data_IF_992060073478
#
_entry.id   IF_992060073478
#
_cell.length_a   1.000
_cell.length_b   1.000
_cell.length_c   1.000
_cell.angle_alpha   90.00
_cell.angle_beta   90.00
_cell.angle_gamma   90.00
#
_symmetry.space_group_name_H-M   'P 1'
#
loop_
_entity.id
_entity.type
_entity.pdbx_description
1 polymer ?
#
# COMPACT_ATOMS: atom_id res chain seq x y z
N UNK A 1 4.71 -40.34 -0.14
CA UNK A 1 3.72 -39.79 1.15
C UNK A 1 3.84 -39.60 2.57
N UNK A 2 3.62 -39.14 3.16
CA UNK A 2 4.54 -38.74 4.11
C UNK A 2 3.04 -39.54 5.73
N UNK A 3 3.21 -40.14 6.17
CA UNK A 3 2.22 -41.35 7.22
C UNK A 3 2.64 -40.43 8.21
N UNK A 4 1.22 -40.36 9.39
CA UNK A 4 1.43 -40.06 10.86
C UNK A 4 1.15 -40.93 11.27
N UNK A 5 2.34 -41.34 12.40
CA UNK A 5 1.91 -42.59 13.62
C UNK A 5 0.89 -42.32 14.48
N UNK A 6 0.37 -42.83 15.23
CA UNK A 6 -0.93 -42.99 16.34
C UNK A 6 -0.64 -41.75 17.58
N UNK A 7 0.97 -42.35 17.70
CA UNK A 7 1.31 -41.65 18.84
C UNK A 7 1.15 -39.81 18.47
N UNK A 8 1.81 -39.70 17.40
CA UNK A 8 1.94 -38.82 16.65
C UNK A 8 0.52 -38.20 16.94
N UNK A 9 -0.29 -38.54 16.38
CA UNK A 9 -1.90 -37.47 16.17
C UNK A 9 -2.06 -37.07 17.64
N UNK A 10 -1.81 -38.81 18.56
CA UNK A 10 -2.59 -38.72 19.95
C UNK A 10 -2.24 -37.73 21.06
N UNK A 11 -0.95 -37.46 20.64
CA UNK A 11 0.13 -36.89 22.09
C UNK A 11 0.64 -35.09 21.71
N UNK A 12 0.70 -35.30 20.17
CA UNK A 12 1.05 -33.81 19.73
C UNK A 12 0.71 -32.45 19.79
N UNK A 13 -0.54 -32.09 20.61
CA UNK A 13 -0.81 -30.94 20.54
C UNK A 13 -1.14 -29.76 21.84
N UNK A 14 -0.22 -30.52 23.08
CA UNK A 14 -0.17 -29.41 24.46
C UNK A 14 0.50 -29.06 24.52
N UNK A 15 2.18 -29.59 24.53
CA UNK A 15 3.14 -28.84 24.85
C UNK A 15 3.50 -27.44 23.55
N UNK A 16 3.21 -27.77 22.55
CA UNK A 16 3.05 -26.21 22.12
C UNK A 16 2.39 -25.15 22.36
N UNK A 17 1.41 -25.28 23.01
CA UNK A 17 0.54 -24.13 23.46
C UNK A 17 0.68 -23.57 24.70
N UNK A 18 1.78 -24.25 25.90
CA UNK A 18 2.41 -23.64 26.71
C UNK A 18 3.33 -22.98 26.55
N UNK A 19 4.42 -23.35 25.46
CA UNK A 19 5.14 -22.75 24.87
C UNK A 19 4.78 -21.29 24.64
N UNK A 20 3.81 -20.86 23.88
CA UNK A 20 2.99 -20.08 23.04
C UNK A 20 2.34 -18.96 24.03
N UNK A 21 2.05 -19.43 25.05
CA UNK A 21 1.23 -18.96 26.38
C UNK A 21 2.64 -18.18 27.19
N UNK A 22 3.85 -18.94 27.18
CA UNK A 22 4.68 -18.31 28.15
C UNK A 22 5.25 -17.05 26.87
N UNK A 23 4.90 -16.96 25.79
CA UNK A 23 6.03 -16.18 24.81
C UNK A 23 4.79 -15.04 24.86
N UNK A 24 3.22 -15.16 25.10
CA UNK A 24 2.19 -14.06 25.00
C UNK A 24 2.67 -13.28 26.87
N UNK A 25 3.10 -14.23 27.61
CA UNK A 25 3.40 -13.40 29.03
C UNK A 25 5.03 -12.42 29.16
N UNK A 26 5.36 -12.84 27.88
CA UNK A 26 7.17 -12.15 28.28
C UNK A 26 7.06 -11.00 26.82
N UNK A 27 5.28 -11.20 26.25
CA UNK A 27 5.20 -9.76 25.17
C UNK A 27 4.50 -8.94 26.25
N UNK A 28 3.21 -9.28 27.74
CA UNK A 28 2.91 -8.30 28.03
C UNK A 28 4.07 -7.90 28.92
N UNK A 29 4.97 -8.57 29.51
CA UNK A 29 5.96 -8.00 30.32
C UNK A 29 6.58 -6.94 29.74
N UNK A 30 7.42 -7.23 28.83
CA UNK A 30 8.47 -5.90 27.73
C UNK A 30 7.19 -5.02 27.24
N UNK A 31 5.92 -4.99 26.86
CA UNK A 31 4.70 -3.78 26.87
C UNK A 31 4.58 -2.90 27.98
N UNK A 32 4.60 -3.75 29.37
CA UNK A 32 4.65 -3.20 30.74
C UNK A 32 5.41 -2.33 30.67
N UNK A 33 6.91 -2.88 31.16
CA UNK A 33 8.24 -2.39 31.12
C UNK A 33 8.59 -0.85 29.95
N UNK A 34 8.36 -1.20 28.67
CA UNK A 34 8.49 -0.13 28.03
C UNK A 34 7.10 1.04 28.28
N UNK A 35 6.45 0.50 28.80
CA UNK A 35 5.06 1.50 28.86
C UNK A 35 5.63 2.12 30.31
N UNK A 36 6.15 1.83 31.73
CA UNK A 36 6.80 2.38 32.99
C UNK A 36 7.80 3.64 32.19
N UNK A 37 8.68 3.13 31.41
CA UNK A 37 10.05 3.63 30.89
C UNK A 37 9.54 4.83 29.73
N UNK A 38 8.26 5.02 29.25
CA UNK A 38 7.95 6.17 28.94
C UNK A 38 6.83 6.80 29.70
N UNK A 39 6.17 6.55 31.05
CA UNK A 39 5.73 7.65 32.02
C UNK A 39 6.68 7.94 32.37
N UNK A 40 7.74 7.21 32.50
CA UNK A 40 9.04 8.22 33.66
C UNK A 40 9.28 8.90 32.70
N UNK A 41 9.81 8.47 31.40
CA UNK A 41 10.51 9.79 30.47
C UNK A 41 9.20 10.32 29.11
N UNK A 42 8.31 11.17 29.81
CA UNK A 42 7.29 11.67 29.03
C UNK A 42 7.76 12.97 28.70
N UNK A 43 8.67 13.84 28.27
CA UNK A 43 9.28 14.75 27.62
C UNK A 43 10.21 14.31 25.84
N UNK A 44 10.25 13.22 26.35
CA UNK A 44 11.03 12.68 25.43
C UNK A 44 9.98 11.62 24.11
N UNK A 45 10.14 11.85 23.24
CA UNK A 45 9.14 11.54 21.59
C UNK A 45 9.77 10.41 21.81
N UNK A 46 11.07 9.69 21.59
CA UNK A 46 11.61 8.46 21.13
C UNK A 46 11.02 7.54 21.83
N UNK A 47 10.72 7.44 23.36
CA UNK A 47 10.47 6.55 24.21
C UNK A 47 8.25 6.24 23.86
N UNK A 48 8.03 7.45 23.54
CA UNK A 48 6.47 7.58 22.87
C UNK A 48 6.49 6.59 21.74
N UNK A 49 7.73 6.64 20.96
CA UNK A 49 7.17 6.11 19.56
C UNK A 49 8.14 4.69 19.91
N UNK A 50 9.10 4.32 20.92
CA UNK A 50 8.75 3.18 21.30
C UNK A 50 8.18 2.13 21.99
N UNK A 51 6.99 2.59 22.86
CA UNK A 51 6.17 1.87 23.61
C UNK A 51 4.84 2.01 22.41
N UNK A 52 4.66 2.47 21.59
CA UNK A 52 3.64 2.37 20.54
C UNK A 52 4.05 1.20 19.59
N UNK A 53 5.34 1.30 19.51
CA UNK A 53 6.35 0.01 18.53
C UNK A 53 5.97 -1.36 18.99
N UNK A 54 6.69 -1.25 20.32
CA UNK A 54 6.33 -2.67 20.83
C UNK A 54 5.29 -3.09 21.22
N UNK A 55 3.91 -2.13 21.87
CA UNK A 55 2.85 -2.60 21.87
C UNK A 55 2.35 -2.87 20.53
N UNK A 56 2.14 -2.23 19.84
CA UNK A 56 1.95 -2.49 18.53
C UNK A 56 2.09 -3.95 17.79
N UNK A 57 3.52 -4.69 17.87
CA UNK A 57 4.16 -5.82 17.59
C UNK A 57 3.50 -6.59 18.57
N UNK A 58 3.31 -6.34 19.86
CA UNK A 58 2.97 -7.16 20.66
C UNK A 58 1.35 -7.50 20.52
N UNK A 59 0.37 -6.70 19.88
CA UNK A 59 -0.82 -7.07 19.79
C UNK A 59 -0.73 -7.73 18.61
N UNK A 60 -0.06 -7.85 17.10
CA UNK A 60 0.38 -8.43 16.25
C UNK A 60 0.63 -10.28 16.62
N UNK A 61 1.75 -9.81 17.74
CA UNK A 61 1.98 -11.59 17.93
C UNK A 61 0.60 -12.09 18.64
N UNK A 62 -0.21 -11.79 19.68
CA UNK A 62 -1.26 -11.88 20.25
C UNK A 62 -2.26 -12.24 19.39
N UNK A 63 -2.33 -11.61 18.43
CA UNK A 63 -3.65 -11.82 17.32
C UNK A 63 -3.32 -13.06 16.42
N UNK A 64 -1.97 -13.36 16.04
CA UNK A 64 -1.31 -14.41 15.35
C UNK A 64 -1.32 -15.88 15.76
N UNK A 65 -1.38 -15.37 17.54
CA UNK A 65 -1.25 -16.59 18.45
C UNK A 65 -2.37 -16.70 18.69
N UNK A 66 -3.89 -16.22 18.56
CA UNK A 66 -5.10 -16.54 18.80
C UNK A 66 -5.39 -17.05 17.73
N UNK A 67 -5.45 -16.18 16.44
CA UNK A 67 -5.58 -17.21 15.17
C UNK A 67 -5.43 -18.55 15.20
N UNK A 68 -4.00 -19.00 15.68
CA UNK A 68 -3.69 -20.63 15.65
C UNK A 68 -4.34 -21.50 16.42
N UNK A 69 -4.88 -20.91 17.47
CA UNK A 69 -5.59 -21.36 18.75
C UNK A 69 -7.26 -21.84 18.22
N UNK A 70 -7.33 -20.68 17.63
CA UNK A 70 -8.84 -20.66 16.82
C UNK A 70 -8.84 -22.00 15.47
N UNK A 71 -8.04 -22.01 15.34
CA UNK A 71 -7.60 -22.93 13.88
C UNK A 71 -7.62 -24.03 14.48
N UNK A 72 -6.55 -24.09 15.37
CA UNK A 72 -6.57 -25.57 16.13
C UNK A 72 -7.65 -26.34 16.92
N UNK A 73 -8.45 -25.60 17.63
CA UNK A 73 -9.72 -26.07 18.53
C UNK A 73 -10.55 -26.69 17.42
N UNK A 74 -10.66 -26.27 16.17
CA UNK A 74 -11.41 -26.74 15.29
C UNK A 74 -10.64 -28.56 14.32
N UNK A 75 -9.50 -28.27 14.24
CA UNK A 75 -8.81 -29.31 14.19
C UNK A 75 -8.58 -30.47 14.92
N UNK A 76 -8.81 -30.00 16.27
CA UNK A 76 -8.73 -31.04 17.63
C UNK A 76 -9.95 -32.03 17.55
N UNK A 77 -10.64 -31.45 17.50
CA UNK A 77 -11.87 -32.27 17.49
C UNK A 77 -12.07 -32.96 15.91
N UNK A 78 -11.86 -32.56 15.13
CA UNK A 78 -11.39 -33.79 13.45
C UNK A 78 -10.09 -34.89 13.82
N UNK A 79 -9.16 -33.92 14.72
CA UNK A 79 -8.34 -35.05 15.04
C UNK A 79 -8.13 -35.76 15.93
N UNK A 80 -9.23 -36.14 16.80
CA UNK A 80 -9.73 -36.94 17.82
C UNK A 80 -10.67 -38.02 17.03
N UNK A 81 -11.14 -37.53 16.51
CA UNK A 81 -12.23 -38.82 15.36
C UNK A 81 -11.14 -39.41 14.53
N UNK A 82 -10.24 -38.94 13.74
CA UNK A 82 -9.12 -39.99 13.15
C UNK A 82 -8.64 -40.91 14.34
N UNK A 83 -7.81 -40.04 15.20
CA UNK A 83 -7.88 -41.30 16.17
C UNK A 83 -8.32 -42.14 17.14
N UNK A 84 -9.81 -42.10 17.02
CA UNK A 84 -10.98 -42.67 17.24
C UNK A 84 -10.96 -43.94 16.27
N UNK A 85 -10.86 -43.39 14.49
CA UNK A 85 -10.80 -44.24 13.81
C UNK A 85 -9.95 -45.49 13.14
N UNK A 86 -8.74 -44.81 14.01
CA UNK A 86 -7.50 -45.74 13.60
C UNK A 86 -7.54 -46.73 15.20
N UNK A 87 -8.18 -46.28 16.02
CA UNK A 87 -8.31 -47.50 17.13
C UNK A 87 -9.29 -48.39 16.78
N UNK A 88 -10.91 -47.94 16.53
CA UNK A 88 -11.36 -49.15 15.83
C UNK A 88 -10.69 -50.29 14.74
N UNK A 89 -9.88 -49.74 13.56
CA UNK A 89 -9.44 -50.21 12.79
C UNK A 89 -8.45 -50.85 13.42
N UNK A 90 -7.70 -50.61 14.05
CA UNK A 90 -6.54 -51.74 14.80
C UNK A 90 -7.12 -52.31 15.29
N UNK A 91 -8.14 -52.11 16.19
CA UNK A 91 -8.86 -53.34 17.40
C UNK A 91 -9.63 -54.13 15.61
N UNK A 92 -10.14 -54.10 15.19
CA UNK A 92 -10.80 -55.24 13.65
C UNK A 92 -9.86 -55.85 13.51
N UNK A 93 -8.92 -55.15 12.67
CA UNK A 93 -7.54 -55.98 12.03
C UNK A 93 -6.64 -56.72 13.09
N UNK A 94 -6.59 -56.42 14.73
CA UNK A 94 -5.89 -57.09 15.30
C UNK A 94 -4.16 -56.45 14.99
N UNK A 95 -4.16 -55.70 14.93
CA UNK A 95 -2.97 -54.72 14.63
C UNK A 95 -2.77 -53.89 16.16
N UNK A 96 -1.75 -53.72 16.49
CA UNK A 96 -1.25 -52.80 17.46
C UNK A 96 -1.06 -51.54 17.24
N UNK A 97 -1.39 -50.82 17.89
CA UNK A 97 -1.45 -48.57 17.56
C UNK A 97 0.12 -48.49 17.06
N UNK A 98 1.01 -49.01 17.55
CA UNK A 98 2.70 -48.73 17.03
C UNK A 98 2.86 -48.96 15.81
N UNK A 99 1.65 -49.81 14.93
CA UNK A 99 2.30 -50.00 13.76
C UNK A 99 0.86 -49.84 13.08
N UNK A 100 0.13 -48.50 13.38
CA UNK A 100 -1.19 -47.56 12.62
C UNK A 100 -0.05 -46.61 12.53
N UNK A 101 -0.60 -46.21 10.93
CA UNK A 101 -0.63 -44.68 10.17
C UNK A 101 -1.35 -44.31 9.72
N UNK A 102 -1.53 -42.93 9.41
CA UNK A 102 -2.33 -41.75 8.27
C UNK A 102 -1.78 -41.32 7.65
N UNK A 103 -2.09 -41.22 6.51
CA UNK A 103 -1.59 -40.01 5.97
C UNK A 103 -2.13 -37.91 6.04
N UNK A 104 -3.20 -38.50 7.16
CA UNK A 104 -3.81 -37.43 7.25
C UNK A 104 -3.90 -37.39 9.03
N UNK A 105 -3.71 -35.91 9.60
CA UNK A 105 -3.91 -35.35 11.15
C UNK A 105 -5.41 -35.37 11.46
N UNK A 106 -6.19 -34.71 10.08
CA UNK A 106 -7.97 -34.31 10.36
C UNK A 106 -8.58 -34.88 9.59
N UNK A 107 -10.33 -35.23 10.18
CA UNK A 107 -10.66 -36.35 9.43
C UNK A 107 -10.98 -35.41 8.16
N UNK A 108 -10.68 -36.52 6.88
CA UNK A 108 -10.92 -36.54 5.49
C UNK A 108 -10.92 -37.53 4.63
N UNK A 109 -12.39 -36.99 3.84
CA UNK A 109 -12.55 -38.21 2.85
C UNK A 109 -11.66 -38.61 2.04
N UNK A 110 -11.05 -40.47 1.71
CA UNK A 110 -10.16 -40.58 1.03
C UNK A 110 -9.16 -40.81 1.33
N UNK A 111 -8.76 -40.61 3.13
CA UNK A 111 -7.87 -40.38 3.96
C UNK A 111 -7.38 -42.03 3.49
N UNK A 112 -5.79 -42.20 3.66
CA UNK A 112 -5.26 -43.35 4.25
C UNK A 112 -4.77 -44.05 4.91
N UNK A 113 -5.15 -45.62 5.72
CA UNK A 113 -4.35 -45.70 7.35
C UNK A 113 -3.61 -47.27 6.44
N UNK A 114 -2.51 -47.06 6.94
CA UNK A 114 -1.60 -48.23 6.80
C UNK A 114 -1.59 -48.65 8.32
N UNK A 115 -1.81 -49.96 8.35
CA UNK A 115 -1.67 -50.55 9.65
C UNK A 115 -0.88 -52.44 8.84
N UNK A 116 0.11 -52.06 10.06
CA UNK A 116 1.42 -53.05 9.56
C UNK A 116 1.59 -52.68 7.88
N UNK A 117 1.39 -54.25 7.39
CA UNK A 117 2.01 -53.76 5.72
C UNK A 117 1.08 -53.72 4.79
N UNK A 118 -0.40 -53.85 5.41
CA UNK A 118 -1.61 -53.48 4.53
C UNK A 118 -1.93 -51.79 4.68
N UNK A 119 -2.68 -51.42 3.69
CA UNK A 119 -2.95 -49.91 3.75
C UNK A 119 -4.44 -50.17 2.79
N UNK A 120 -5.06 -49.24 3.74
CA UNK A 120 -6.52 -48.92 3.42
C UNK A 120 -7.01 -47.45 3.51
N UNK A 121 -7.72 -47.20 2.69
CA UNK A 121 -8.15 -45.44 1.81
C UNK A 121 -9.61 -45.70 2.65
N UNK A 122 -9.72 -44.55 3.50
CA UNK A 122 -10.99 -44.57 4.42
C UNK A 122 -12.12 -43.60 3.72
N UNK A 123 -13.20 -44.09 2.98
CA UNK A 123 -14.38 -43.53 2.17
C UNK A 123 -15.40 -43.08 3.03
N UNK A 124 -15.50 -42.17 3.71
CA UNK A 124 -16.63 -41.76 4.34
C UNK A 124 -18.23 -41.46 3.67
N UNK A 125 -19.32 -41.41 4.32
CA UNK A 125 -20.72 -40.61 4.06
C UNK A 125 -20.81 -39.27 3.70
N UNK A 126 -21.40 -38.92 3.28
CA UNK A 126 -21.79 -37.26 2.99
C UNK A 126 -21.87 -36.07 4.43
N UNK A 127 -22.37 -37.30 5.63
CA UNK A 127 -22.41 -36.56 6.63
C UNK A 127 -21.61 -37.31 7.62
N UNK A 128 -20.42 -37.57 7.15
CA UNK A 128 -19.25 -38.29 7.75
C UNK A 128 -19.44 -38.69 9.27
N UNK A 129 -20.18 -39.14 9.29
CA UNK A 129 -20.87 -40.16 10.70
C UNK A 129 -20.53 -41.84 10.07
N UNK A 130 -20.25 -42.51 9.22
CA UNK A 130 -20.39 -43.68 8.68
C UNK A 130 -19.49 -43.73 8.09
N UNK A 131 -18.07 -44.85 8.31
CA UNK A 131 -16.75 -45.08 7.05
C UNK A 131 -16.94 -46.20 6.65
N UNK A 132 -16.52 -46.59 5.67
CA UNK A 132 -16.07 -47.83 4.85
C UNK A 132 -14.29 -47.41 4.68
N UNK A 133 -13.57 -48.74 4.90
CA UNK A 133 -12.39 -49.24 4.77
C UNK A 133 -12.05 -49.96 3.62
N UNK A 134 -11.14 -49.84 2.01
CA UNK A 134 -11.35 -50.56 1.26
C UNK A 134 -9.64 -50.68 1.12
N UNK A 135 -9.59 -52.16 0.83
CA UNK A 135 -7.97 -52.03 0.64
C UNK A 135 -7.23 -51.67 -0.68
N UNK A 136 -6.07 -50.94 0.07
CA UNK A 136 -5.63 -50.35 -1.59
C UNK A 136 -3.77 -50.38 -1.44
N UNK A 137 -3.19 -50.21 -2.54
CA UNK A 137 -1.23 -50.32 -2.44
C UNK A 137 -0.75 -49.10 -2.86
N UNK A 138 0.31 -48.86 -1.95
CA UNK A 138 1.23 -47.74 -2.23
C UNK A 138 1.68 -47.41 -3.23
N UNK A 139 1.73 -46.79 -3.89
CA UNK A 139 2.34 -46.30 -5.46
C UNK A 139 3.86 -46.13 -4.56
N UNK A 140 4.71 -45.55 -4.01
CA UNK A 140 5.74 -45.45 -3.38
C UNK A 140 5.83 -45.48 -1.89
N UNK A 141 7.14 -45.88 -1.31
CA UNK A 141 7.58 -46.34 0.14
C UNK A 141 6.95 -44.78 0.86
N UNK A 142 6.05 -44.84 2.00
CA UNK A 142 5.71 -44.06 3.04
C UNK A 142 6.68 -43.55 3.90
N UNK A 143 6.93 -42.29 3.88
CA UNK A 143 7.74 -41.73 5.05
C UNK A 143 6.93 -41.60 6.34
N UNK A 144 7.53 -41.94 7.20
CA UNK A 144 6.80 -42.58 8.36
C UNK A 144 7.19 -41.42 9.15
N UNK A 145 6.69 -40.57 10.16
CA UNK A 145 6.33 -39.34 10.74
C UNK A 145 6.17 -39.73 12.26
N UNK A 146 6.99 -40.47 13.31
CA UNK A 146 7.28 -40.56 14.50
C UNK A 146 6.87 -39.41 15.86
N UNK A 147 7.83 -38.18 15.74
CA UNK A 147 8.15 -36.98 16.41
C UNK A 147 7.30 -35.84 15.98
N UNK A 148 6.58 -35.29 16.63
CA UNK A 148 6.45 -33.90 16.30
C UNK A 148 7.52 -32.96 16.36
N UNK A 149 8.39 -33.22 15.07
CA UNK A 149 9.72 -32.26 14.80
C UNK A 149 8.95 -30.89 14.80
N UNK A 150 10.10 -29.87 14.97
CA UNK A 150 9.62 -28.54 14.89
C UNK A 150 9.25 -27.93 13.66
N UNK A 151 8.33 -28.39 13.03
CA UNK A 151 8.20 -27.96 11.57
C UNK A 151 7.31 -27.00 11.86
N UNK A 152 7.91 -26.21 11.00
CA UNK A 152 7.27 -24.12 10.85
C UNK A 152 5.91 -25.17 9.80
N UNK A 153 4.79 -24.74 10.56
CA UNK A 153 3.78 -25.13 10.06
C UNK A 153 3.22 -23.91 8.55
N UNK A 154 2.59 -24.67 7.58
CA UNK A 154 2.56 -23.79 6.21
C UNK A 154 1.54 -22.60 6.72
N UNK A 155 0.71 -22.85 7.77
CA UNK A 155 -0.26 -21.19 8.69
C UNK A 155 0.78 -20.50 8.72
N UNK A 156 2.30 -20.49 9.06
CA UNK A 156 3.33 -19.96 9.51
C UNK A 156 4.06 -18.88 8.01
N UNK A 157 4.19 -19.30 7.02
CA UNK A 157 4.86 -19.17 6.07
C UNK A 157 3.55 -18.28 5.32
N UNK A 158 2.07 -18.32 5.61
CA UNK A 158 1.44 -17.57 5.03
C UNK A 158 0.81 -15.95 5.68
N UNK A 159 2.02 -15.87 6.86
CA UNK A 159 1.72 -14.68 7.92
C UNK A 159 3.44 -14.01 7.77
N UNK A 160 4.24 -15.05 7.05
CA UNK A 160 5.58 -14.23 6.35
C UNK A 160 5.44 -13.58 4.93
N UNK A 161 4.66 -14.40 4.04
CA UNK A 161 4.37 -13.84 3.00
C UNK A 161 3.45 -12.14 3.35
N UNK A 162 2.75 -12.52 4.01
CA UNK A 162 1.96 -11.40 3.81
C UNK A 162 2.93 -10.08 4.83
N UNK A 163 3.65 -10.32 5.66
CA UNK A 163 5.10 -9.58 5.82
C UNK A 163 5.83 -9.06 4.96
N UNK A 164 6.56 -9.89 3.90
CA UNK A 164 7.32 -9.41 2.94
C UNK A 164 6.40 -9.08 1.82
N UNK A 165 5.60 -9.07 1.40
CA UNK A 165 4.58 -8.24 0.84
C UNK A 165 4.50 -6.80 1.31
N UNK A 166 4.17 -6.54 2.44
CA UNK A 166 3.87 -5.16 3.32
C UNK A 166 5.45 -4.49 3.36
N UNK A 167 6.43 -5.44 3.61
CA UNK A 167 7.65 -4.63 3.63
C UNK A 167 8.20 -4.51 1.71
N UNK A 168 7.90 -4.95 0.87
CA UNK A 168 8.02 -4.82 -0.31
C UNK A 168 7.02 -3.35 -0.98
N UNK A 169 5.87 -3.30 -0.29
CA UNK A 169 5.23 -2.54 -1.04
C UNK A 169 5.20 -1.04 -0.35
N UNK A 170 5.37 -0.85 1.18
CA UNK A 170 6.16 0.09 1.78
C UNK A 170 7.71 0.41 1.34
N UNK A 171 8.50 -0.37 1.28
CA UNK A 171 10.04 0.17 0.31
C UNK A 171 9.61 1.07 -0.84
N UNK A 172 8.86 0.08 -1.76
CA UNK A 172 8.14 0.78 -3.11
C UNK A 172 7.61 2.13 -3.07
N UNK A 173 6.59 2.18 -2.34
CA UNK A 173 6.05 3.70 -1.87
C UNK A 173 7.19 4.75 -1.92
N UNK A 174 7.60 4.36 -0.74
CA UNK A 174 9.02 5.29 -0.73
C UNK A 174 9.99 5.57 -1.58
N UNK A 175 9.80 4.06 -2.48
CA UNK A 175 10.88 4.94 -3.51
C UNK A 175 10.21 5.50 -4.46
N UNK A 176 9.08 5.46 -4.94
CA UNK A 176 8.50 5.71 -6.11
C UNK A 176 8.01 7.41 -5.59
N UNK A 177 7.68 7.89 -4.64
CA UNK A 177 7.93 9.17 -3.83
C UNK A 177 8.70 9.70 -3.97
N UNK A 178 9.91 9.55 -3.81
CA UNK A 178 11.37 9.85 -3.79
C UNK A 178 11.88 10.15 -5.11
N UNK A 179 11.30 9.66 -6.17
CA UNK A 179 12.14 9.23 -7.10
C UNK A 179 11.00 10.09 -7.96
N UNK A 180 9.62 10.22 -7.32
CA UNK A 180 8.68 10.95 -8.40
C UNK A 180 8.46 12.63 -8.10
N UNK A 181 9.03 12.59 -6.75
CA UNK A 181 8.86 14.03 -6.38
C UNK A 181 8.11 13.78 -5.50
N UNK A 182 7.42 15.21 -4.41
CA UNK A 182 6.85 15.35 -3.23
C UNK A 182 5.36 15.80 -3.75
N UNK A 183 5.36 15.71 -5.17
CA UNK A 183 3.90 16.36 -5.46
C UNK A 183 2.89 15.14 -4.96
N UNK A 184 3.18 13.56 -4.68
CA UNK A 184 2.36 12.53 -4.25
C UNK A 184 1.81 12.63 -2.38
N UNK A 185 2.90 13.69 -1.79
CA UNK A 185 2.41 14.29 -0.45
C UNK A 185 1.44 15.16 -0.28
N UNK A 186 1.63 16.14 -1.37
CA UNK A 186 0.88 17.27 -1.40
C UNK A 186 0.35 17.42 -2.94
N UNK A 187 -0.99 16.79 -3.24
CA UNK A 187 -1.30 16.43 -4.75
C UNK A 187 -1.41 18.15 -5.17
N UNK A 188 -0.97 18.56 -6.18
CA UNK A 188 -0.58 19.52 -7.27
C UNK A 188 -1.87 19.11 -8.20
N UNK A 189 -2.37 18.48 -8.73
CA UNK A 189 -3.00 17.93 -9.97
C UNK A 189 -3.64 16.72 -9.18
N UNK A 190 -4.60 16.39 -10.39
CA UNK A 190 -5.20 15.58 -10.50
C UNK A 190 -4.58 13.66 -10.62
N UNK A 191 -3.87 13.67 -10.99
CA UNK A 191 -2.63 12.53 -11.48
C UNK A 191 -1.79 12.15 -10.17
N UNK A 192 -1.79 12.91 -9.52
CA UNK A 192 -0.78 12.55 -7.93
C UNK A 192 -2.07 12.65 -6.96
N UNK A 193 -3.44 12.87 -7.03
CA UNK A 193 -3.88 12.04 -6.37
C UNK A 193 -5.15 10.83 -6.65
N UNK A 194 -4.84 10.87 -8.00
CA UNK A 194 -5.10 8.98 -8.59
C UNK A 194 -4.60 7.96 -8.01
N UNK A 195 -2.71 8.78 -8.00
CA UNK A 195 -1.60 7.61 -7.90
C UNK A 195 -1.92 7.07 -6.82
N UNK A 196 -2.18 8.52 -5.50
CA UNK A 196 -2.35 7.62 -4.09
C UNK A 196 -3.39 6.74 -3.93
N UNK A 197 -4.42 6.69 -4.35
CA UNK A 197 -5.47 5.67 -4.64
C UNK A 197 -5.76 4.69 -5.28
N UNK A 198 -4.85 4.78 -6.29
CA UNK A 198 -4.72 3.47 -6.96
C UNK A 198 -3.35 2.19 -6.20
N UNK A 199 -2.35 3.66 -5.99
CA UNK A 199 -1.21 2.46 -5.02
C UNK A 199 -1.78 2.06 -3.54
N UNK A 200 -2.40 2.81 -3.06
CA UNK A 200 -3.11 2.18 -1.62
C UNK A 200 -4.39 1.00 -2.39
N UNK A 201 -4.81 1.19 -3.13
CA UNK A 201 -5.70 -0.10 -3.75
C UNK A 201 -4.50 -1.62 -4.22
N UNK A 202 -3.71 -1.31 -4.57
CA UNK A 202 -2.83 -2.45 -5.87
C UNK A 202 -2.93 -2.81 -4.16
N UNK A 203 -1.89 -2.17 -3.49
CA UNK A 203 -1.08 -2.71 -2.17
C UNK A 203 -2.07 -3.82 -1.30
N UNK A 204 -3.77 -2.70 -0.94
CA UNK A 204 -4.30 -3.22 -0.34
C UNK A 204 -5.06 -4.69 -0.92
N UNK A 205 -5.32 -4.90 -2.05
CA UNK A 205 -5.50 -6.04 -2.82
C UNK A 205 -4.60 -7.59 -3.06
N UNK A 206 -3.52 -6.76 -3.18
CA UNK A 206 -2.76 -7.87 -3.85
C UNK A 206 -1.83 -8.21 -2.36
N UNK A 207 -1.87 -7.89 -1.42
CA UNK A 207 -1.82 -8.05 0.26
C UNK A 207 -2.45 -9.26 0.68
N UNK A 208 -4.13 -9.20 0.51
CA UNK A 208 -4.99 -10.11 1.16
C UNK A 208 -5.40 -11.50 0.09
N UNK A 209 -4.52 -11.35 -1.13
CA UNK A 209 -4.57 -12.37 -2.32
C UNK A 209 -3.48 -13.07 -2.16
N UNK A 210 -3.53 -14.45 -2.07
CA UNK A 210 -2.58 -15.94 -1.39
C UNK A 210 -2.12 -16.37 -2.98
N UNK A 211 -3.04 -15.67 -3.70
CA UNK A 211 -2.63 -16.12 -5.23
C UNK A 211 -1.42 -15.31 -5.93
N UNK A 212 -1.47 -14.39 -5.76
CA UNK A 212 -0.34 -13.58 -5.88
C UNK A 212 0.99 -13.60 -5.61
N UNK A 213 1.89 -13.89 -5.51
CA UNK A 213 3.22 -14.29 -5.38
C UNK A 213 3.89 -12.75 -5.08
N UNK A 214 5.10 -12.63 -3.81
CA UNK A 214 5.75 -11.98 -3.74
C UNK A 214 6.29 -11.16 -5.18
N UNK A 215 6.95 -11.65 -6.00
CA UNK A 215 7.75 -11.83 -7.42
C UNK A 215 6.56 -10.73 -8.69
N UNK A 216 5.32 -11.27 -8.06
CA UNK A 216 4.37 -11.06 -9.02
C UNK A 216 4.04 -9.74 -8.58
N UNK A 217 3.67 -9.42 -7.11
CA UNK A 217 3.60 -8.34 -6.84
C UNK A 217 4.85 -6.85 -7.16
N UNK A 218 5.84 -7.54 -6.99
CA UNK A 218 7.01 -6.61 -7.29
C UNK A 218 7.01 -6.08 -8.42
N UNK A 219 6.54 -6.76 -9.84
CA UNK A 219 5.85 -6.54 -11.47
C UNK A 219 4.50 -5.47 -11.38
N UNK A 220 3.91 -6.13 -10.77
CA UNK A 220 2.47 -4.95 -10.48
C UNK A 220 2.94 -3.91 -10.22
N UNK A 221 3.81 -3.50 -8.87
CA UNK A 221 4.12 -1.69 -8.61
C UNK A 221 5.11 -1.68 -9.39
N UNK A 222 6.15 -2.26 -10.50
CA UNK A 222 6.84 -1.97 -11.61
C UNK A 222 6.26 -1.69 -13.04
N UNK A 223 5.14 -1.96 -13.38
CA UNK A 223 4.51 -1.50 -14.11
C UNK A 223 3.53 -0.37 -13.78
N UNK A 224 2.82 -0.46 -12.30
CA UNK A 224 2.59 0.98 -12.29
C UNK A 224 3.44 1.92 -12.22
N UNK A 225 5.00 1.59 -11.57
CA UNK A 225 5.58 3.09 -11.89
C UNK A 225 5.81 3.50 -13.22
N UNK A 226 6.14 2.14 -14.18
CA UNK A 226 6.31 2.88 -15.14
C UNK A 226 5.09 3.95 -15.80
N UNK A 227 3.61 3.21 -15.71
CA UNK A 227 2.68 4.21 -16.12
C UNK A 227 3.00 5.46 -15.93
N UNK A 228 3.02 5.94 -14.18
CA UNK A 228 2.91 6.98 -13.61
C UNK A 228 4.51 7.95 -13.77
N UNK A 229 5.83 7.30 -14.05
CA UNK A 229 6.91 7.78 -14.88
C UNK A 229 6.69 8.30 -16.53
N UNK A 230 5.90 7.45 -17.00
CA UNK A 230 5.82 7.91 -18.24
C UNK A 230 4.56 9.17 -18.53
N UNK A 231 3.62 9.26 -17.45
CA UNK A 231 2.71 10.24 -17.34
C UNK A 231 3.50 11.52 -17.11
N UNK A 232 4.03 11.73 -15.99
CA UNK A 232 4.40 12.63 -15.76
C UNK A 232 6.06 12.97 -16.71
N UNK A 233 6.16 12.21 -17.60
CA UNK A 233 7.22 12.73 -18.75
C UNK A 233 6.58 13.32 -19.90
N UNK A 234 5.22 12.25 -20.47
CA UNK A 234 4.50 13.26 -21.24
C UNK A 234 3.79 14.21 -21.02
N UNK A 235 3.42 14.62 -19.81
CA UNK A 235 2.65 15.62 -19.29
C UNK A 235 4.07 17.01 -19.36
N UNK A 236 5.48 16.60 -19.05
CA UNK A 236 5.99 17.07 -18.72
C UNK A 236 6.59 17.92 -20.24
N UNK A 237 6.51 17.26 -21.21
CA UNK A 237 7.07 17.45 -22.43
C UNK A 237 6.01 18.32 -23.33
N UNK A 238 4.62 18.03 -23.04
CA UNK A 238 3.67 18.73 -24.07
C UNK A 238 2.42 19.43 -23.32
N UNK A 239 2.48 20.49 -23.54
CA UNK A 239 1.51 21.51 -23.15
C UNK A 239 0.35 20.82 -23.22
N UNK A 240 -0.15 20.40 -24.70
CA UNK A 240 -1.64 19.98 -24.37
C UNK A 240 -1.54 18.46 -24.13
N UNK A 241 -0.82 18.03 -23.92
CA UNK A 241 -0.91 16.65 -22.67
C UNK A 241 -1.22 17.00 -21.20
N UNK A 242 -0.13 18.26 -20.98
CA UNK A 242 -0.37 18.52 -19.74
C UNK A 242 -1.54 19.42 -19.06
N UNK A 243 -2.16 20.11 -20.04
CA UNK A 243 -3.96 20.65 -20.19
C UNK A 243 -4.95 19.86 -20.17
N UNK A 244 -4.91 18.43 -20.91
CA UNK A 244 -5.74 17.46 -21.15
C UNK A 244 -6.24 16.54 -20.13
N UNK A 245 -4.51 16.09 -19.03
CA UNK A 245 -4.17 15.24 -18.24
C UNK A 245 -5.00 15.78 -16.96
N UNK A 246 -3.55 17.00 -16.62
CA UNK A 246 -3.81 17.79 -15.48
C UNK A 246 -4.66 18.62 -15.47
N UNK A 247 -5.36 19.50 -16.15
CA UNK A 247 -5.72 20.43 -16.27
C UNK A 247 -4.90 21.74 -16.74
N UNK A 248 -5.29 22.76 -16.69
CA UNK A 248 -4.62 24.30 -16.12
C UNK A 248 -5.67 25.32 -15.58
N UNK A 249 -4.60 26.08 -14.72
CA UNK A 249 -5.14 27.18 -13.67
C UNK A 249 -6.37 27.70 -14.21
N UNK A 250 -7.88 28.38 -13.96
CA UNK A 250 -8.91 29.04 -14.55
C UNK A 250 -9.01 30.05 -13.53
N UNK A 251 -8.92 31.51 -14.44
CA UNK A 251 -9.44 32.24 -13.45
C UNK A 251 -10.97 32.42 -13.16
N UNK A 252 -11.73 32.16 -11.89
CA UNK A 252 -12.77 32.81 -12.15
C UNK A 252 -13.88 34.13 -11.83
N UNK A 253 -12.84 34.88 -10.56
CA UNK A 253 -12.71 36.27 -10.47
C UNK A 253 -11.69 37.03 -10.75
N UNK A 254 -12.46 38.29 -11.26
CA UNK A 254 -11.11 39.27 -11.67
C UNK A 254 -11.71 40.44 -11.30
N UNK A 255 -11.17 41.43 -10.54
CA UNK A 255 -11.69 42.69 -9.84
C UNK A 255 -13.09 42.56 -9.58
N UNK A 256 -13.82 41.92 -8.93
CA UNK A 256 -15.12 41.58 -8.49
C UNK A 256 -16.38 41.11 -9.28
N UNK A 257 -15.57 40.58 -11.13
CA UNK A 257 -16.22 39.99 -12.11
C UNK A 257 -16.44 38.87 -12.10
N UNK A 258 -17.60 38.43 -12.23
CA UNK A 258 -17.06 36.44 -11.44
C UNK A 258 -17.44 36.08 -13.23
N UNK A 259 -16.68 35.53 -13.87
CA UNK A 259 -16.42 34.28 -15.13
C UNK A 259 -17.31 33.35 -15.06
N UNK A 260 -18.95 33.38 -15.27
CA UNK A 260 -19.92 32.23 -15.22
C UNK A 260 -19.31 31.12 -15.69
N UNK A 261 -19.29 31.19 -17.30
CA UNK A 261 -18.24 30.53 -18.57
C UNK A 261 -17.66 29.39 -17.65
N UNK A 262 -16.69 30.12 -17.23
CA UNK A 262 -15.83 29.11 -17.09
C UNK A 262 -15.68 29.00 -15.47
N UNK A 263 -16.34 29.21 -14.42
CA UNK A 263 -16.88 28.04 -13.38
C UNK A 263 -18.13 26.89 -13.61
N UNK A 264 -19.24 27.05 -14.84
CA UNK A 264 -19.92 25.93 -15.18
C UNK A 264 -19.00 25.11 -15.81
N UNK A 265 -17.99 25.36 -16.74
CA UNK A 265 -17.43 24.76 -17.48
C UNK A 265 -16.39 23.73 -16.52
N UNK A 266 -15.69 24.46 -15.54
CA UNK A 266 -15.24 23.75 -14.71
C UNK A 266 -16.11 23.05 -13.67
N UNK A 267 -17.31 22.22 -13.78
CA UNK A 267 -18.29 21.99 -13.04
C UNK A 267 -18.72 22.55 -11.32
N UNK A 268 -18.62 24.09 -11.50
CA UNK A 268 -19.01 25.32 -10.36
C UNK A 268 -20.34 25.60 -10.06
N UNK A 269 -20.88 25.15 -9.42
CA UNK A 269 -21.99 25.92 -9.14
C UNK A 269 -22.07 27.37 -8.16
N UNK A 270 -22.54 28.07 -8.31
CA UNK A 270 -22.55 29.78 -7.52
C UNK A 270 -22.39 29.25 -6.25
N UNK A 271 -23.04 28.39 -5.54
CA UNK A 271 -23.28 27.93 -4.64
C UNK A 271 -21.77 27.56 -3.95
N UNK A 272 -21.18 26.62 -5.01
CA UNK A 272 -19.63 26.07 -4.71
C UNK A 272 -18.69 27.02 -4.36
N UNK A 273 -18.62 27.98 -5.46
CA UNK A 273 -17.73 29.23 -5.57
C UNK A 273 -17.93 30.33 -4.53
N UNK A 274 -18.71 30.50 -4.11
CA UNK A 274 -19.46 31.10 -2.68
C UNK A 274 -19.00 30.42 -1.73
N UNK A 275 -19.12 28.77 -1.51
CA UNK A 275 -18.89 28.33 -0.11
C UNK A 275 -17.24 28.39 -0.39
N UNK A 276 -16.44 28.33 -1.26
CA UNK A 276 -15.07 27.93 -1.72
C UNK A 276 -14.35 29.40 -1.18
N UNK A 277 -14.99 30.41 -1.43
CA UNK A 277 -14.63 31.97 -1.40
C UNK A 277 -14.74 32.08 0.16
N UNK A 278 -15.96 31.86 0.67
CA UNK A 278 -15.77 32.01 2.44
C UNK A 278 -15.02 30.80 2.70
N UNK A 279 -14.59 29.81 2.54
CA UNK A 279 -13.33 28.93 3.46
C UNK A 279 -12.34 29.87 3.27
N UNK A 280 -11.88 30.93 2.78
CA UNK A 280 -10.74 31.78 2.28
C UNK A 280 -11.09 32.65 2.92
N UNK A 281 -12.40 32.64 3.60
CA UNK A 281 -12.62 34.31 4.81
C UNK A 281 -12.89 35.29 3.84
N UNK A 282 -13.50 35.22 2.51
CA UNK A 282 -14.20 36.23 1.81
C UNK A 282 -15.54 36.12 1.99
N UNK A 283 -16.11 37.37 2.22
CA UNK A 283 -17.55 37.50 2.77
C UNK A 283 -18.35 38.18 1.37
N UNK A 284 -17.55 39.00 0.84
CA UNK A 284 -18.34 39.48 -0.48
C UNK A 284 -17.30 39.50 -2.02
N UNK A 285 -17.90 38.93 -2.67
CA UNK A 285 -16.96 38.52 -4.35
C UNK A 285 -16.68 39.56 -4.89
N UNK A 286 -17.00 40.73 -4.65
CA UNK A 286 -16.73 42.22 -5.35
C UNK A 286 -14.99 42.69 -4.63
N UNK A 287 -14.88 42.32 -3.32
CA UNK A 287 -13.63 42.28 -2.78
C UNK A 287 -12.33 41.43 -3.09
N UNK A 288 -12.75 40.40 -4.74
CA UNK A 288 -11.94 39.63 -4.87
C UNK A 288 -11.17 40.73 -5.99
N UNK A 289 -10.04 40.29 -5.83
CA UNK A 289 -8.97 41.60 -7.39
C UNK A 289 -8.77 39.53 -8.17
N UNK A 290 -8.66 38.49 -7.54
CA UNK A 290 -8.61 37.37 -7.92
C UNK A 290 -8.85 36.55 -7.53
N UNK A 291 -9.86 35.48 -8.10
CA UNK A 291 -9.59 34.11 -7.83
C UNK A 291 -9.53 33.02 -8.69
N UNK A 292 -8.83 32.59 -8.94
CA UNK A 292 -7.75 30.95 -9.64
C UNK A 292 -7.89 30.18 -9.12
N UNK A 293 -9.06 28.69 -9.64
CA UNK A 293 -9.34 27.41 -9.89
C UNK A 293 -7.85 26.98 -10.60
N UNK A 294 -7.25 26.03 -9.08
CA UNK A 294 -6.04 25.37 -9.43
C UNK A 294 -6.58 24.01 -10.28
N UNK A 295 -5.41 23.27 -10.48
CA UNK A 295 -5.29 21.97 -10.46
C UNK A 295 -5.72 20.73 -10.21
N UNK A 296 -5.55 21.28 -9.06
CA UNK A 296 -5.87 20.37 -7.74
C UNK A 296 -7.62 20.36 -7.31
N UNK A 297 -8.21 21.35 -7.84
CA UNK A 297 -9.27 21.87 -8.22
C UNK A 297 -9.75 23.30 -6.55
N UNK A 298 -8.04 23.28 -5.76
CA UNK A 298 -8.67 23.88 -4.66
C UNK A 298 -8.69 25.52 -5.12
N UNK A 299 -9.54 26.71 -5.13
CA UNK A 299 -9.39 28.27 -5.06
C UNK A 299 -8.35 29.19 -4.27
N UNK A 300 -7.56 29.12 -5.00
CA UNK A 300 -6.65 30.62 -4.92
C UNK A 300 -7.13 32.07 -4.86
N UNK A 301 -6.94 32.89 -3.38
CA UNK A 301 -8.31 34.07 -3.50
C UNK A 301 -6.90 35.43 -3.16
N UNK A 302 -7.00 36.42 -3.69
CA UNK A 302 -6.10 37.83 -3.42
C UNK A 302 -7.50 38.83 -3.73
N UNK A 303 -7.44 39.59 -2.60
CA UNK A 303 -7.92 40.61 -2.56
C UNK A 303 -7.63 42.24 -2.89
N UNK A 304 -8.19 43.10 -2.91
CA UNK A 304 -8.28 44.14 -3.25
C UNK A 304 -6.94 44.87 -2.39
N UNK A 305 -6.89 44.49 -1.70
CA UNK A 305 -5.89 45.12 -0.57
C UNK A 305 -4.24 44.43 -0.85
N UNK A 306 -4.43 43.28 -1.29
CA UNK A 306 -3.24 42.19 -1.42
C UNK A 306 -2.68 42.68 -3.00
N UNK A 307 -1.27 42.83 -3.39
CA UNK A 307 -0.10 42.64 -3.94
C UNK A 307 -1.02 41.56 -5.08
N UNK A 308 -0.94 42.14 -6.47
CA UNK A 308 -1.33 41.12 -7.27
C UNK A 308 -0.87 39.42 -7.33
N UNK A 309 -0.99 38.84 -7.12
CA UNK A 309 -0.33 37.42 -7.22
C UNK A 309 -0.12 37.31 -9.01
N UNK A 310 1.36 37.82 -8.93
CA UNK A 310 1.86 37.63 -10.60
C UNK A 310 2.01 36.27 -10.85
N UNK A 311 0.85 35.58 -11.63
CA UNK A 311 1.48 34.18 -12.62
C UNK A 311 2.50 34.03 -13.23
N UNK A 312 3.04 32.99 -13.03
CA UNK A 312 4.46 33.22 -14.26
C UNK A 312 3.43 32.17 -15.40
N UNK A 313 4.26 33.43 -16.43
CA UNK A 313 4.10 33.02 -17.88
C UNK A 313 4.66 32.16 -18.35
N UNK A 314 6.01 31.22 -17.72
CA UNK A 314 6.87 30.39 -18.22
C UNK A 314 6.97 29.51 -16.78
N UNK A 315 6.86 28.16 -17.00
CA UNK A 315 7.09 27.03 -16.07
C UNK A 315 7.44 25.93 -16.59
N UNK A 316 8.49 25.81 -16.03
CA UNK A 316 9.58 24.31 -16.51
C UNK A 316 9.58 23.99 -18.20
N UNK A 317 9.93 25.64 -18.68
CA UNK A 317 10.06 25.44 -20.01
C UNK A 317 8.69 25.46 -21.17
N UNK A 318 7.97 25.62 -20.03
CA UNK A 318 6.44 25.72 -21.11
C UNK A 318 5.72 27.01 -20.48
N UNK A 319 5.28 28.10 -22.23
CA UNK A 319 4.59 28.96 -21.76
C UNK A 319 3.11 28.69 -21.49
N UNK A 320 2.93 29.10 -20.72
CA UNK A 320 1.30 29.71 -20.46
C UNK A 320 0.40 30.58 -21.00
N UNK A 321 0.13 29.88 -22.59
CA UNK A 321 -0.56 30.78 -23.49
C UNK A 321 -2.00 31.84 -22.98
N UNK A 322 -3.11 30.53 -21.35
CA UNK A 322 -3.70 31.19 -20.92
C UNK A 322 -3.45 32.40 -20.71
N UNK A 323 -2.23 32.78 -19.22
CA UNK A 323 -1.71 33.71 -18.53
C UNK A 323 -1.08 34.70 -19.65
N UNK A 324 -0.48 34.40 -20.68
CA UNK A 324 0.12 34.88 -22.03
C UNK A 324 -1.40 36.16 -22.38
N UNK A 325 -2.06 35.51 -23.10
CA UNK A 325 -3.49 36.07 -23.27
C UNK A 325 -4.18 36.79 -22.59
N UNK A 326 -4.20 36.92 -20.96
CA UNK A 326 -4.64 38.01 -20.55
C UNK A 326 -4.00 38.97 -20.52
N UNK A 327 -2.78 38.97 -20.59
CA UNK A 327 -2.20 40.34 -20.36
C UNK A 327 -1.92 40.84 -22.32
N UNK A 328 -2.73 40.26 -22.96
CA UNK A 328 -2.83 40.72 -24.09
C UNK A 328 -1.01 40.63 -25.16
N UNK A 329 -0.32 39.41 -24.37
CA UNK A 329 0.77 38.63 -25.39
C UNK A 329 0.38 37.43 -25.94
N UNK A 330 0.97 37.57 -27.22
CA UNK A 330 1.02 36.37 -28.44
C UNK A 330 2.25 35.62 -27.76
N UNK A 331 2.37 34.41 -28.54
CA UNK A 331 3.41 33.60 -28.29
C UNK A 331 4.83 33.88 -28.52
N UNK A 332 4.58 34.35 -30.40
CA UNK A 332 5.86 34.91 -30.26
C UNK A 332 6.49 36.24 -29.79
N UNK A 333 5.41 36.64 -29.16
CA UNK A 333 6.01 38.22 -28.21
C UNK A 333 7.04 37.63 -26.81
N UNK A 334 6.36 36.76 -26.51
CA UNK A 334 6.90 36.40 -25.10
C UNK A 334 8.36 35.48 -25.69
N UNK A 335 8.22 34.87 -26.74
CA UNK A 335 9.57 34.32 -27.58
C UNK A 335 10.63 34.93 -27.62
N UNK A 336 9.99 35.81 -28.12
CA UNK A 336 10.90 37.84 -28.55
C UNK A 336 11.59 38.11 -27.13
N UNK A 337 10.48 38.38 -26.14
CA UNK A 337 11.21 38.63 -25.08
C UNK A 337 12.11 38.18 -23.82
N UNK A 338 11.98 36.74 -24.53
CA UNK A 338 13.49 35.69 -23.59
C UNK A 338 14.40 35.40 -24.75
N UNK A 339 14.36 35.72 -26.04
CA UNK A 339 15.40 36.33 -26.92
C UNK A 339 16.16 37.18 -27.03
N UNK A 340 15.43 38.33 -26.52
CA UNK A 340 16.06 39.52 -25.73
C UNK A 340 17.02 39.74 -24.44
N UNK A 341 16.40 38.68 -23.60
CA UNK A 341 17.49 38.19 -22.36
C UNK A 341 18.47 37.19 -22.82
N UNK A 342 18.96 36.43 -24.04
CA UNK A 342 19.14 35.82 -24.39
C UNK A 342 19.16 34.33 -23.66
N UNK A 343 17.74 33.79 -24.06
CA UNK A 343 17.40 32.53 -23.24
C UNK A 343 16.46 32.08 -24.29
N UNK A 344 16.40 31.13 -24.71
CA UNK A 344 15.00 30.62 -25.34
C UNK A 344 13.79 30.04 -24.20
N UNK A 345 12.65 29.96 -24.52
CA UNK A 345 11.52 29.71 -23.42
C UNK A 345 11.54 28.03 -22.99
N UNK A 346 12.37 27.44 -23.71
CA UNK A 346 13.05 25.88 -23.00
C UNK A 346 14.06 26.39 -21.54
N UNK A 347 14.80 27.28 -22.05
CA UNK A 347 15.83 27.45 -20.37
C UNK A 347 15.45 27.87 -19.98
N UNK A 348 14.31 28.16 -19.65
CA UNK A 348 13.61 29.05 -18.29
C UNK A 348 12.87 28.48 -17.28
N UNK A 349 13.83 28.13 -15.96
CA UNK A 349 12.96 27.38 -15.19
C UNK A 349 11.31 28.07 -14.55
N UNK A 350 11.48 29.51 -14.51
CA UNK A 350 10.13 30.43 -13.95
C UNK A 350 10.33 31.72 -14.67
N UNK A 351 8.96 32.18 -15.34
CA UNK A 351 8.84 33.67 -16.01
C UNK A 351 8.04 34.20 -15.59
N UNK A 352 8.41 35.31 -14.73
CA UNK A 352 6.70 36.20 -14.39
C UNK A 352 6.83 37.53 -14.56
N UNK A 353 6.05 38.35 -14.74
CA UNK A 353 6.23 40.13 -14.52
C UNK A 353 6.53 40.59 -13.14
N UNK A 354 7.44 41.14 -13.38
CA UNK A 354 7.35 42.02 -11.85
C UNK A 354 6.54 43.21 -11.56
N UNK A 355 6.58 44.00 -10.56
CA UNK A 355 5.77 45.08 -10.03
C UNK A 355 5.85 45.92 -11.54
N UNK A 356 7.04 46.72 -11.77
CA UNK A 356 7.65 47.43 -12.28
C UNK A 356 7.33 47.04 -14.36
N UNK A 357 6.92 45.88 -14.35
CA UNK A 357 6.42 45.27 -15.99
C UNK A 357 7.60 44.94 -16.38
N UNK A 358 8.20 44.47 -16.00
CA UNK A 358 9.58 43.61 -16.66
C UNK A 358 9.48 42.36 -16.73
N UNK A 359 9.55 41.47 -17.47
CA UNK A 359 9.85 39.98 -17.24
C UNK A 359 11.00 39.65 -16.68
N UNK A 360 10.81 39.19 -15.43
CA UNK A 360 11.95 38.72 -14.83
C UNK A 360 11.90 36.58 -14.90
N UNK A 361 13.09 36.21 -15.50
CA UNK A 361 13.22 35.21 -16.01
C UNK A 361 14.41 34.70 -14.88
N UNK A 362 14.08 33.27 -14.59
CA UNK A 362 15.04 32.36 -13.61
C UNK A 362 15.13 31.19 -14.95
N UNK A 363 16.59 30.93 -15.40
CA UNK A 363 16.87 29.74 -15.78
C UNK A 363 17.34 29.19 -15.07
N UNK A 364 16.70 27.76 -15.79
CA UNK A 364 17.28 26.51 -15.39
C UNK A 364 19.05 26.83 -15.15
N UNK A 365 20.08 25.80 -14.38
CA UNK A 365 21.02 26.00 -13.95
C UNK A 365 21.89 25.51 -15.35
N UNK A 366 22.48 26.69 -15.92
CA UNK A 366 23.55 25.82 -16.79
C UNK A 366 24.24 24.52 -16.75
N UNK A 367 25.01 23.92 -16.94
CA UNK A 367 25.39 22.52 -16.19
C UNK A 367 26.63 23.53 -16.28
N UNK A 368 27.32 23.62 -14.72
CA UNK A 368 28.54 23.86 -14.24
C UNK A 368 28.99 22.41 -14.55
N UNK A 369 30.00 22.58 -15.35
CA UNK A 369 31.61 21.25 -15.32
C UNK A 369 31.71 21.40 -13.23
N UNK A 370 31.15 20.48 -13.11
CA UNK A 370 31.25 20.28 -11.55
C UNK A 370 32.49 19.21 -11.23
N UNK A 371 33.92 20.05 -10.76
CA UNK A 371 35.42 19.53 -10.85
C UNK A 371 35.87 19.17 -11.65
N UNK A 372 37.00 19.80 -11.64
CA UNK A 372 38.23 19.28 -12.11
C UNK A 372 38.86 19.13 -10.60
N UNK A 373 39.07 17.71 -10.21
CA UNK A 373 39.86 17.47 -8.81
C UNK A 373 41.11 18.18 -8.92
N UNK A 374 41.21 19.12 -8.29
CA UNK A 374 42.96 19.58 -8.04
C UNK A 374 43.56 18.29 -7.23
N UNK A 375 44.45 18.11 -8.15
CA UNK A 375 45.30 16.86 -7.07
C UNK A 375 46.58 17.33 -5.78
#
# INVERSE_FOLDING_TARGET
MKLYSYSFIAHNFHFTNYIFIALIIVIALVIIGTGIFYYRNRSNLRFRSLFILVTMLGALIIAMQTGRVFQQKNADSQTTQTVQIMRNISKQKKVPLDQMYSSSNNLVDGMTIQAGKDAYVVHFNTDMTNYTVTPTKLVSQPQHVNSGGFTWSSSDSQYGTIFLKFLIGFIMIVLQINLSGKGNLAPSNAVDQLQNYILGGIIGGVIYNQDITPIQFVIILLIWSVIVFASKFLTGTSNTLNKMINGSPQILILNGVVNVNRALRNGLTANQLAFKLRTHGVNDFKDVKNATLEENGQLTVTLNDEPTMNYPIITDGQLNENVASHRGLDANQVEQLCENQGCTIQDVYLGQFGPKGNLDLVLYPKKRKVFKRQK
#
